data_IF_102842505606
#
_entry.id   IF_102842505606
#
_cell.length_a   1.000
_cell.length_b   1.000
_cell.length_c   1.000
_cell.angle_alpha   90.00
_cell.angle_beta   90.00
_cell.angle_gamma   90.00
#
_symmetry.space_group_name_H-M   'P 1'
#
loop_
_entity.id
_entity.type
_entity.pdbx_description
1 polymer ?
#
# COMPACT_ATOMS: atom_id res chain seq x y z
N UNK A 1 85.68 -18.35 -48.15
CA UNK A 1 85.20 -16.83 -47.47
C UNK A 1 83.72 -16.89 -47.64
N UNK A 2 83.01 -16.60 -46.99
CA UNK A 2 81.72 -15.89 -46.21
C UNK A 2 80.73 -16.15 -47.48
N UNK A 3 79.76 -16.70 -46.99
CA UNK A 3 78.61 -16.25 -47.20
C UNK A 3 77.55 -16.60 -45.82
N UNK A 4 76.98 -15.68 -45.10
CA UNK A 4 75.74 -16.47 -43.82
C UNK A 4 74.36 -15.77 -44.07
N UNK A 5 73.51 -17.00 -43.99
CA UNK A 5 72.10 -16.83 -43.97
C UNK A 5 72.03 -15.68 -43.53
N UNK A 6 70.60 -15.04 -43.81
CA UNK A 6 69.55 -14.21 -42.87
C UNK A 6 68.84 -14.80 -42.29
N UNK A 7 68.66 -14.96 -41.34
CA UNK A 7 67.49 -15.58 -39.96
C UNK A 7 66.37 -14.19 -40.23
N UNK A 8 64.77 -14.46 -40.01
CA UNK A 8 63.79 -14.07 -40.27
C UNK A 8 63.13 -13.98 -38.83
N UNK A 9 62.37 -12.97 -38.02
CA UNK A 9 61.76 -14.13 -37.00
C UNK A 9 60.73 -14.17 -37.45
N UNK A 10 59.63 -15.02 -36.86
CA UNK A 10 58.33 -15.63 -36.95
C UNK A 10 57.09 -14.42 -36.01
N UNK A 11 56.39 -13.90 -36.27
CA UNK A 11 55.67 -13.34 -35.22
C UNK A 11 54.64 -14.36 -34.68
N UNK A 12 54.36 -14.38 -33.62
CA UNK A 12 53.60 -15.55 -33.16
C UNK A 12 51.72 -14.56 -32.69
N UNK A 13 50.87 -15.03 -33.65
CA UNK A 13 49.71 -14.69 -33.61
C UNK A 13 48.81 -15.26 -31.86
N UNK A 14 48.63 -14.22 -30.67
CA UNK A 14 47.80 -14.60 -30.06
C UNK A 14 46.41 -14.02 -30.35
N UNK A 15 45.71 -15.30 -30.41
CA UNK A 15 44.09 -15.58 -30.48
C UNK A 15 43.29 -14.96 -28.77
N UNK A 16 42.86 -13.66 -29.27
CA UNK A 16 41.76 -13.55 -28.29
C UNK A 16 40.81 -14.05 -28.49
N UNK A 17 40.48 -14.87 -27.26
CA UNK A 17 38.93 -15.66 -27.21
C UNK A 17 37.88 -14.01 -26.61
N UNK A 18 37.17 -13.80 -27.19
CA UNK A 18 36.30 -12.77 -26.24
C UNK A 18 35.39 -13.33 -25.48
N UNK A 19 34.93 -13.04 -24.41
CA UNK A 19 33.88 -13.70 -23.81
C UNK A 19 32.88 -12.53 -23.98
N UNK A 20 31.61 -13.02 -24.83
CA UNK A 20 30.82 -12.16 -24.87
C UNK A 20 29.93 -11.84 -23.11
N UNK A 21 30.12 -11.09 -22.79
CA UNK A 21 29.48 -10.52 -21.67
C UNK A 21 28.10 -10.27 -22.19
N UNK A 22 27.10 -11.08 -21.83
CA UNK A 22 25.27 -10.45 -21.80
C UNK A 22 24.94 -9.23 -20.85
N UNK A 23 24.29 -8.04 -21.79
CA UNK A 23 24.22 -7.36 -21.35
C UNK A 23 23.65 -7.46 -19.67
N UNK A 24 23.72 -6.86 -18.29
CA UNK A 24 23.44 -7.39 -17.57
C UNK A 24 21.74 -6.77 -17.55
N UNK A 25 20.59 -8.45 -17.05
CA UNK A 25 19.60 -8.04 -17.19
C UNK A 25 18.71 -6.91 -16.55
N UNK A 26 18.10 -5.79 -17.17
CA UNK A 26 17.29 -4.55 -16.38
C UNK A 26 16.49 -5.21 -15.10
N UNK A 27 17.37 -5.30 -14.08
CA UNK A 27 16.48 -5.62 -12.49
C UNK A 27 15.12 -4.53 -12.65
N UNK A 28 14.32 -5.42 -12.65
CA UNK A 28 13.25 -4.83 -12.72
C UNK A 28 12.81 -4.16 -10.89
N UNK A 29 12.85 -2.58 -11.72
CA UNK A 29 12.65 -2.35 -10.21
C UNK A 29 11.38 -2.14 -9.67
N UNK A 30 11.54 -3.07 -8.80
CA UNK A 30 9.68 -3.81 -7.79
C UNK A 30 9.31 -2.26 -6.90
N UNK A 31 9.43 -1.36 -7.33
CA UNK A 31 9.19 -0.02 -7.02
C UNK A 31 7.67 0.52 -8.09
N UNK A 32 6.40 0.86 -7.41
CA UNK A 32 5.59 1.28 -7.78
C UNK A 32 5.54 2.80 -7.24
N UNK A 33 5.18 3.24 -8.13
CA UNK A 33 4.87 4.90 -7.61
C UNK A 33 3.62 5.77 -8.55
N UNK A 34 2.67 5.58 -7.95
CA UNK A 34 0.77 5.90 -7.91
C UNK A 34 0.69 7.01 -7.26
N UNK A 35 -0.17 7.81 -8.31
CA UNK A 35 -0.97 9.19 -7.82
C UNK A 35 -2.46 9.07 -7.65
N UNK A 36 -3.04 9.42 -6.48
CA UNK A 36 -4.68 9.33 -6.27
C UNK A 36 -5.10 10.83 -6.54
N UNK A 37 -6.25 10.85 -6.50
CA UNK A 37 -6.71 12.20 -5.83
C UNK A 37 -8.18 11.20 -5.15
N UNK A 38 -8.66 12.05 -4.34
CA UNK A 38 -9.94 11.45 -3.08
C UNK A 38 -10.72 12.28 -3.20
N UNK A 39 -12.06 11.98 -3.24
CA UNK A 39 -13.22 12.62 -3.67
C UNK A 39 -13.72 11.98 -1.97
N UNK A 40 -14.95 13.04 -1.69
CA UNK A 40 -15.58 13.13 -0.72
C UNK A 40 -17.19 13.77 -1.10
N UNK A 41 -17.76 12.83 -0.95
CA UNK A 41 -19.58 13.46 -1.88
C UNK A 41 -19.07 14.06 -3.16
N UNK A 42 -17.92 13.51 -4.01
CA UNK A 42 -17.74 14.15 -5.57
C UNK A 42 -17.08 15.08 -5.62
N UNK A 43 -16.61 15.46 -4.40
CA UNK A 43 -15.75 16.63 -4.34
C UNK A 43 -14.14 16.52 -4.21
N UNK A 44 -13.07 17.00 -4.95
CA UNK A 44 -12.04 16.49 -4.85
C UNK A 44 -11.19 17.29 -3.63
N UNK A 45 -10.68 16.23 -2.37
CA UNK A 45 -10.55 16.41 -1.22
C UNK A 45 -8.99 16.63 -0.77
N UNK A 46 -8.34 15.51 -1.60
CA UNK A 46 -6.67 15.23 -1.14
C UNK A 46 -6.56 14.40 -2.26
N UNK A 47 -5.13 14.90 -2.27
CA UNK A 47 -3.93 14.12 -3.43
C UNK A 47 -3.15 12.98 -2.69
N UNK A 48 -3.13 12.31 -2.73
CA UNK A 48 -2.20 11.05 -2.15
C UNK A 48 -0.95 10.12 -3.39
N UNK A 49 0.13 10.42 -3.08
CA UNK A 49 1.01 9.56 -3.35
C UNK A 49 1.30 8.67 -2.65
N UNK A 50 1.78 7.54 -3.28
CA UNK A 50 2.25 6.00 -3.04
C UNK A 50 3.30 5.31 -3.55
N UNK A 51 4.32 5.04 -2.90
CA UNK A 51 5.50 4.83 -3.11
C UNK A 51 5.13 3.94 -2.32
N UNK A 52 5.71 2.32 -3.14
CA UNK A 52 6.04 1.24 -2.58
C UNK A 52 6.56 -0.20 -3.32
N UNK A 53 7.41 -0.70 -2.84
CA UNK A 53 7.28 -2.06 -3.47
C UNK A 53 6.85 -3.12 -3.00
N UNK A 54 6.56 -4.27 -3.63
CA UNK A 54 5.78 -5.62 -3.21
C UNK A 54 6.63 -6.85 -4.32
N UNK A 55 6.49 -7.72 -3.58
CA UNK A 55 7.04 -8.97 -3.78
C UNK A 55 6.90 -10.52 -3.15
N UNK A 56 7.30 -11.58 -3.52
CA UNK A 56 7.22 -12.74 -2.72
C UNK A 56 7.64 -12.59 -1.47
N UNK A 57 8.61 -11.63 -1.10
CA UNK A 57 9.64 -11.77 -0.29
C UNK A 57 8.59 -11.01 0.99
N UNK A 58 8.17 -9.61 0.99
CA UNK A 58 7.85 -8.40 1.76
C UNK A 58 7.47 -7.27 0.76
N UNK A 59 6.73 -6.25 1.95
CA UNK A 59 6.87 -5.17 1.10
C UNK A 59 7.18 -3.75 1.94
N UNK A 60 7.53 -2.85 1.62
CA UNK A 60 7.87 -1.45 2.00
C UNK A 60 6.68 -0.44 1.12
N UNK A 61 6.06 0.31 2.38
CA UNK A 61 5.04 1.23 1.33
C UNK A 61 5.24 2.67 2.29
N UNK A 62 5.39 4.07 1.44
CA UNK A 62 5.05 5.28 1.89
C UNK A 62 3.67 5.78 1.16
N UNK A 63 3.15 6.44 2.19
CA UNK A 63 1.99 7.33 1.64
C UNK A 63 2.23 9.17 2.19
N UNK A 64 1.97 9.52 1.12
CA UNK A 64 2.38 10.99 1.79
C UNK A 64 0.21 11.52 0.77
N UNK A 65 -0.23 12.08 2.00
CA UNK A 65 -1.40 12.28 1.88
C UNK A 65 -1.32 14.16 1.87
N UNK A 66 -1.99 14.83 1.32
CA UNK A 66 -2.06 16.00 1.29
C UNK A 66 -3.81 16.83 0.50
N UNK A 67 -3.77 18.26 1.45
CA UNK A 67 -5.26 19.02 1.10
C UNK A 67 -5.29 19.31 -0.76
N UNK A 68 -6.28 19.14 -1.72
CA UNK A 68 -6.70 19.26 -2.78
C UNK A 68 -7.90 20.25 -2.98
N UNK A 69 -7.64 21.08 -3.67
CA UNK A 69 -9.27 21.39 -4.15
C UNK A 69 -9.62 22.80 -3.38
N UNK A 70 -10.70 23.23 -3.90
CA UNK A 70 -11.35 24.62 -2.79
C UNK A 70 -11.69 23.92 -1.76
N UNK A 71 -12.09 22.41 -1.26
CA UNK A 71 -12.22 22.42 0.26
C UNK A 71 -11.15 22.19 0.97
N UNK A 72 -9.86 22.69 0.63
CA UNK A 72 -8.29 22.89 1.40
C UNK A 72 -8.27 23.75 2.42
N UNK A 73 -9.20 24.97 2.15
CA UNK A 73 -9.33 25.63 3.15
C UNK A 73 -10.45 25.39 4.20
N UNK A 74 -10.79 24.19 4.32
CA UNK A 74 -12.01 23.43 5.35
C UNK A 74 -11.08 21.69 5.80
N UNK A 75 -10.46 21.65 4.78
CA UNK A 75 -9.26 20.27 5.39
C UNK A 75 -8.02 20.39 5.41
N UNK A 76 -7.64 21.08 6.44
CA UNK A 76 -6.22 21.00 7.10
C UNK A 76 -4.96 20.23 6.74
N UNK A 77 -5.50 19.05 6.55
CA UNK A 77 -4.80 17.90 7.37
C UNK A 77 -4.08 17.26 5.90
N UNK A 78 -2.64 17.31 6.09
CA UNK A 78 -1.64 16.67 5.76
C UNK A 78 -1.06 15.14 6.02
N UNK A 79 -0.85 13.71 5.46
CA UNK A 79 -0.47 12.69 6.38
C UNK A 79 0.85 12.19 5.80
N UNK A 80 1.84 11.81 6.52
CA UNK A 80 3.00 11.46 5.98
C UNK A 80 2.86 10.11 6.80
N UNK A 81 2.65 8.58 5.82
CA UNK A 81 2.66 7.30 6.39
C UNK A 81 4.01 6.48 5.86
N UNK A 82 4.37 5.34 6.56
CA UNK A 82 5.39 4.55 6.09
C UNK A 82 5.15 2.67 6.56
N UNK A 83 5.30 1.85 6.03
CA UNK A 83 5.21 0.52 6.88
C UNK A 83 6.66 -0.15 5.88
N UNK A 84 6.85 -1.11 6.42
CA UNK A 84 7.27 -2.33 6.05
C UNK A 84 7.24 -4.13 6.62
N UNK A 85 6.91 -4.98 5.72
CA UNK A 85 6.84 -6.50 6.63
C UNK A 85 7.29 -7.13 5.48
N UNK A 86 7.13 -8.37 5.98
CA UNK A 86 7.70 -9.53 5.20
C UNK A 86 6.51 -10.61 5.09
N UNK A 87 6.50 -11.47 3.67
CA UNK A 87 5.34 -12.67 3.87
C UNK A 87 5.95 -13.61 3.64
N UNK A 88 5.50 -14.57 4.89
CA UNK A 88 6.05 -16.00 5.02
C UNK A 88 5.24 -16.96 4.03
N UNK A 89 5.98 -18.39 3.76
CA UNK A 89 5.98 -19.09 2.35
C UNK A 89 3.78 -19.57 2.38
N UNK A 90 3.38 -19.63 3.64
CA UNK A 90 1.87 -19.90 3.93
C UNK A 90 1.07 -18.20 3.23
N UNK A 91 1.57 -17.27 2.53
CA UNK A 91 1.31 -15.90 2.17
C UNK A 91 0.32 -15.21 3.81
N UNK A 92 1.34 -15.75 4.90
CA UNK A 92 0.71 -15.36 6.01
C UNK A 92 1.48 -14.11 6.24
N UNK A 93 1.06 -12.83 6.92
CA UNK A 93 1.80 -11.42 6.70
C UNK A 93 2.54 -11.26 7.86
N UNK A 94 3.53 -10.52 8.28
CA UNK A 94 4.58 -10.48 9.29
C UNK A 94 4.85 -8.69 9.09
N UNK A 95 3.91 -8.16 9.97
CA UNK A 95 4.32 -6.66 9.75
C UNK A 95 5.73 -6.35 10.23
N UNK A 96 6.51 -5.52 10.40
CA UNK A 96 7.92 -5.21 11.19
C UNK A 96 7.55 -4.10 11.82
N UNK A 97 7.14 -2.61 11.05
CA UNK A 97 6.77 -1.17 11.50
C UNK A 97 5.95 -0.37 10.76
N UNK A 98 4.87 0.07 11.49
CA UNK A 98 4.06 1.44 11.04
C UNK A 98 4.29 2.67 11.51
N UNK A 99 4.74 3.88 10.68
CA UNK A 99 4.45 5.24 11.51
C UNK A 99 3.83 5.82 10.44
N UNK A 100 3.36 6.72 11.30
CA UNK A 100 1.94 7.58 10.48
C UNK A 100 2.56 9.44 11.35
N UNK A 101 2.91 10.49 10.46
CA UNK A 101 2.50 11.64 11.35
C UNK A 101 2.01 12.54 10.07
N UNK A 102 0.53 13.37 10.93
CA UNK A 102 0.33 13.96 10.44
C UNK A 102 -0.26 15.17 11.14
N UNK A 103 -0.58 16.59 10.62
CA UNK A 103 -1.09 17.67 10.94
C UNK A 103 -2.85 17.80 10.40
N UNK A 104 -2.93 18.28 11.73
CA UNK A 104 -4.52 18.86 11.51
C UNK A 104 -4.95 19.99 12.58
N UNK A 105 -5.69 20.71 11.96
CA UNK A 105 -6.06 22.37 12.65
C UNK A 105 -5.20 23.05 13.35
N UNK A 106 -3.44 22.42 13.23
CA UNK A 106 -2.18 22.88 13.51
C UNK A 106 -1.74 22.07 15.12
N UNK A 107 -2.23 20.66 14.54
CA UNK A 107 -2.22 19.80 15.94
C UNK A 107 -1.28 18.83 15.52
N UNK A 108 0.03 18.37 15.93
CA UNK A 108 0.53 17.53 15.01
C UNK A 108 0.11 16.02 15.69
N UNK A 109 0.17 15.00 15.39
CA UNK A 109 0.11 13.89 15.35
C UNK A 109 0.77 12.86 14.85
N UNK A 110 0.90 11.97 15.90
CA UNK A 110 2.60 10.82 15.71
C UNK A 110 2.07 9.48 16.14
N UNK A 111 1.79 8.28 15.38
CA UNK A 111 1.65 7.05 15.86
C UNK A 111 3.04 6.42 15.11
N UNK A 112 4.05 5.34 15.79
CA UNK A 112 4.73 4.83 15.36
C UNK A 112 4.44 3.19 16.42
N UNK A 113 4.17 2.01 15.46
CA UNK A 113 3.75 0.71 15.72
C UNK A 113 5.51 0.06 15.22
N UNK A 114 6.18 -1.03 16.32
CA UNK A 114 6.69 -1.49 16.06
C UNK A 114 6.47 -3.72 16.49
N UNK A 115 6.80 -4.14 15.75
CA UNK A 115 6.00 -5.30 15.82
C UNK A 115 7.03 -6.92 16.32
N UNK A 116 6.19 -7.03 17.56
CA UNK A 116 7.08 -8.45 18.13
C UNK A 116 6.01 -9.48 18.26
N UNK A 117 6.59 -10.55 17.99
CA UNK A 117 5.65 -11.66 17.59
C UNK A 117 4.28 -11.55 17.22
N UNK A 118 4.58 -10.98 15.83
CA UNK A 118 2.81 -10.60 15.46
C UNK A 118 2.41 -9.72 16.14
N UNK A 119 2.73 -8.78 17.07
CA UNK A 119 2.07 -8.08 18.05
C UNK A 119 2.31 -6.93 17.81
N UNK A 120 1.42 -5.74 17.43
CA UNK A 120 2.01 -4.40 17.67
C UNK A 120 2.53 -3.74 18.90
N UNK A 121 3.15 -3.52 19.23
CA UNK A 121 3.61 -2.13 20.48
C UNK A 121 3.59 -0.70 20.46
N UNK A 122 3.37 -0.66 20.62
CA UNK A 122 3.01 1.36 20.51
C UNK A 122 3.77 2.16 21.02
N UNK A 123 5.08 2.02 20.52
CA UNK A 123 6.17 3.17 20.83
C UNK A 123 6.06 4.17 21.05
N UNK A 124 4.93 5.12 19.50
CA UNK A 124 4.96 6.57 20.06
C UNK A 124 3.62 6.98 19.60
N UNK A 125 2.97 7.55 20.27
CA UNK A 125 1.23 7.68 20.42
C UNK A 125 1.00 9.27 20.86
N UNK A 126 0.97 10.18 20.24
CA UNK A 126 1.38 11.62 20.66
C UNK A 126 0.60 12.54 19.63
N UNK A 127 -0.66 13.28 20.21
CA UNK A 127 -1.22 13.37 21.76
C UNK A 127 -1.65 11.99 21.65
N UNK A 128 -2.08 11.35 22.61
CA UNK A 128 -2.96 9.89 23.20
C UNK A 128 -4.26 10.60 23.53
N UNK A 129 -5.39 10.31 22.78
CA UNK A 129 -6.91 10.49 22.82
C UNK A 129 -7.41 9.42 24.25
N UNK A 130 -6.84 10.11 25.18
CA UNK A 130 -7.34 10.27 26.21
C UNK A 130 -8.64 9.47 26.75
N UNK A 131 -9.87 10.23 25.71
CA UNK A 131 -11.38 10.21 25.79
C UNK A 131 -11.39 8.50 24.68
N UNK A 132 -10.66 7.80 24.73
CA UNK A 132 -10.80 6.54 23.93
C UNK A 132 -10.96 5.34 24.96
N UNK A 133 -11.40 4.17 24.64
CA UNK A 133 -11.54 3.22 25.58
C UNK A 133 -10.07 2.43 25.33
N UNK A 134 -9.96 1.62 26.33
CA UNK A 134 -8.80 1.49 26.30
C UNK A 134 -8.34 -0.24 25.24
N UNK A 135 -7.41 -1.00 24.38
CA UNK A 135 -7.42 -1.55 23.86
C UNK A 135 -6.90 -2.63 24.59
N UNK A 136 -7.45 -3.82 24.68
CA UNK A 136 -6.75 -5.37 25.30
C UNK A 136 -5.66 -5.71 24.64
N UNK A 137 -4.20 -5.27 24.78
CA UNK A 137 -3.06 -6.23 23.94
C UNK A 137 -3.47 -7.30 23.46
N UNK A 138 -3.99 -8.15 24.41
CA UNK A 138 -3.93 -9.78 23.84
C UNK A 138 -5.14 -9.52 22.40
N UNK A 139 -5.82 -8.73 22.47
CA UNK A 139 -6.65 -8.24 20.76
C UNK A 139 -6.12 -7.90 19.97
N UNK A 140 -5.00 -7.74 20.09
CA UNK A 140 -4.04 -6.67 19.12
C UNK A 140 -3.19 -8.30 18.37
N UNK A 141 -2.65 -9.71 18.74
CA UNK A 141 -2.12 -10.23 18.57
C UNK A 141 -2.71 -10.91 16.93
N UNK A 142 -1.87 -10.93 16.08
CA UNK A 142 -1.55 -10.75 14.42
C UNK A 142 -2.57 -9.78 13.84
N UNK A 143 -3.02 -8.90 14.57
CA UNK A 143 -3.25 -7.15 13.51
C UNK A 143 -1.92 -7.18 12.92
N UNK A 144 -2.41 -5.83 11.68
CA UNK A 144 -1.38 -5.67 10.28
C UNK A 144 -1.62 -3.98 10.91
N UNK A 145 -1.07 -3.24 10.29
CA UNK A 145 -1.46 -2.32 10.00
C UNK A 145 -2.27 -1.44 8.87
N UNK A 146 -3.15 -0.55 8.43
CA UNK A 146 -3.81 -0.22 7.16
C UNK A 146 -2.50 -0.39 5.57
N UNK A 147 -1.55 -0.29 5.76
CA UNK A 147 -0.58 -0.32 4.70
C UNK A 147 -0.34 -1.74 4.65
N UNK A 148 0.31 -2.46 5.53
CA UNK A 148 -0.02 -4.15 5.58
C UNK A 148 -1.15 -4.62 5.48
N UNK A 149 -2.36 -4.29 5.38
CA UNK A 149 -3.64 -4.89 5.18
C UNK A 149 -4.08 -4.79 3.63
N UNK A 150 -3.55 -3.94 3.29
CA UNK A 150 -3.32 -3.44 1.75
C UNK A 150 -2.15 -4.76 0.81
N UNK A 151 -1.10 -4.36 1.30
CA UNK A 151 -0.27 -5.32 0.64
C UNK A 151 -0.19 -6.75 0.92
N UNK A 152 -1.31 -7.46 1.72
CA UNK A 152 -1.45 -8.39 2.12
C UNK A 152 -2.91 -8.71 0.90
N UNK A 153 -3.97 -7.56 1.12
CA UNK A 153 -4.38 -8.14 -0.21
C UNK A 153 -4.05 -8.08 -1.88
N UNK A 154 -3.21 -7.26 -1.89
CA UNK A 154 -2.73 -7.20 -3.38
C UNK A 154 -1.61 -8.27 -3.44
N UNK A 155 -0.73 -8.86 -2.55
CA UNK A 155 -0.28 -9.99 -2.36
C UNK A 155 -1.01 -11.01 -3.04
N UNK A 156 -2.31 -10.91 -2.43
CA UNK A 156 -3.08 -12.71 -2.06
C UNK A 156 -3.58 -12.44 -4.17
N UNK A 157 -3.89 -11.41 -4.02
CA UNK A 157 -4.54 -10.92 -5.60
C UNK A 157 -3.38 -11.44 -6.65
N UNK A 158 -2.78 -11.09 -6.92
CA UNK A 158 -1.08 -11.43 -7.37
C UNK A 158 -0.92 -12.77 -7.09
N UNK A 159 -0.35 -13.51 -6.16
CA UNK A 159 -0.47 -14.91 -6.27
C UNK A 159 -1.46 -16.15 -6.45
N UNK A 160 -2.62 -15.62 -6.19
CA UNK A 160 -3.77 -16.61 -5.79
C UNK A 160 -4.60 -16.01 -6.87
N UNK A 161 -4.55 -15.14 -7.60
CA UNK A 161 -6.04 -14.59 -8.58
C UNK A 161 -7.18 -14.62 -7.20
N UNK A 162 -7.40 -14.76 -5.99
CA UNK A 162 -8.28 -14.36 -4.94
C UNK A 162 -7.99 -12.90 -3.99
N UNK A 163 -9.60 -12.73 -4.09
CA UNK A 163 -9.65 -11.35 -2.64
C UNK A 163 -9.97 -11.66 -1.39
N UNK A 164 -10.00 -13.15 -1.34
CA UNK A 164 -10.79 -14.00 -0.19
C UNK A 164 -9.93 -13.52 0.99
N UNK A 165 -10.19 -13.28 2.38
CA UNK A 165 -9.28 -12.91 3.33
C UNK A 165 -10.34 -11.95 4.57
N UNK A 166 -9.37 -12.19 5.63
CA UNK A 166 -9.61 -11.30 6.55
C UNK A 166 -8.33 -10.55 7.47
N UNK A 167 -8.57 -9.69 7.78
CA UNK A 167 -7.43 -8.97 9.16
C UNK A 167 -8.04 -8.41 9.69
N UNK A 168 -7.38 -8.50 11.05
CA UNK A 168 -7.50 -6.92 12.16
C UNK A 168 -6.47 -5.97 11.76
N UNK A 169 -7.21 -4.86 11.46
CA UNK A 169 -6.17 -3.77 11.06
C UNK A 169 -6.21 -2.90 12.58
N UNK A 170 -4.74 -2.41 13.09
CA UNK A 170 -4.83 -1.60 14.30
C UNK A 170 -4.17 -0.07 13.55
N UNK A 171 -4.06 0.61 14.24
CA UNK A 171 -4.12 2.08 13.31
C UNK A 171 -3.07 2.65 14.70
N UNK A 172 -3.14 1.76 15.68
CA UNK A 172 -2.43 2.49 17.04
C UNK A 172 -3.55 3.13 17.52
N UNK A 173 -4.86 3.63 17.43
CA UNK A 173 -6.17 3.94 18.25
C UNK A 173 -7.15 2.99 17.92
N UNK A 174 -7.67 2.70 16.97
CA UNK A 174 -8.58 1.67 16.53
C UNK A 174 -8.51 0.54 16.01
N UNK A 175 -9.31 -0.75 16.53
CA UNK A 175 -8.69 -1.76 16.01
C UNK A 175 -9.66 -2.22 15.02
N UNK A 176 -9.83 -2.01 13.76
CA UNK A 176 -10.92 -2.49 12.94
C UNK A 176 -10.87 -3.60 12.07
N UNK A 177 -11.98 -4.56 12.15
CA UNK A 177 -12.18 -6.38 11.57
C UNK A 177 -12.33 -5.71 9.73
N UNK A 178 -11.76 -6.13 9.30
CA UNK A 178 -11.77 -6.13 7.54
C UNK A 178 -12.02 -7.62 6.81
N UNK A 179 -13.03 -7.53 6.40
CA UNK A 179 -13.28 -9.29 5.57
C UNK A 179 -13.26 -8.35 4.12
N UNK A 180 -12.75 -9.40 3.06
CA UNK A 180 -12.55 -9.24 1.59
C UNK A 180 -13.33 -10.43 0.80
N UNK A 181 -13.99 -10.48 0.26
CA UNK A 181 -13.87 -11.47 -0.82
C UNK A 181 -14.82 -10.93 -2.15
N UNK A 182 -14.00 -12.22 -3.09
CA UNK A 182 -14.23 -11.82 -4.70
C UNK A 182 -12.78 -12.82 -5.68
N UNK A 183 -12.23 -12.57 -6.10
CA UNK A 183 -12.82 -11.45 -7.40
C UNK A 183 -13.91 -11.63 -7.74
N UNK A 184 -14.52 -10.43 -8.11
CA UNK A 184 -15.15 -10.49 -9.91
C UNK A 184 -14.99 -9.89 -10.73
N UNK A 185 -15.03 -9.76 -11.77
CA UNK A 185 -14.62 -8.52 -12.96
C UNK A 185 -15.62 -8.05 -12.86
N UNK A 186 -15.30 -6.84 -13.49
CA UNK A 186 -16.36 -5.64 -12.99
C UNK A 186 -15.67 -4.15 -14.36
N UNK A 187 -16.88 -3.28 -14.43
CA UNK A 187 -16.21 -2.48 -15.24
C UNK A 187 -15.43 -1.20 -14.52
N UNK A 188 -14.46 -0.21 -14.39
CA UNK A 188 -13.87 0.70 -13.56
C UNK A 188 -14.77 1.85 -14.02
N UNK A 189 -15.47 2.13 -12.95
CA UNK A 189 -16.55 3.43 -13.37
C UNK A 189 -15.59 4.76 -13.54
N UNK A 190 -16.54 5.83 -14.55
CA UNK A 190 -15.85 6.42 -14.84
C UNK A 190 -16.08 7.83 -14.99
N UNK A 191 -16.33 8.65 -13.70
CA UNK A 191 -17.06 9.65 -13.22
C UNK A 191 -15.83 10.70 -12.21
N UNK A 192 -14.51 10.56 -11.87
CA UNK A 192 -13.77 11.32 -11.63
C UNK A 192 -12.14 11.48 -12.50
N UNK A 193 -12.53 10.97 -13.53
CA UNK A 193 -11.08 10.89 -14.88
C UNK A 193 -10.41 10.06 -14.50
N UNK A 194 -10.58 9.06 -14.81
CA UNK A 194 -10.14 7.44 -14.35
C UNK A 194 -8.53 7.46 -15.20
N UNK A 195 -7.63 7.31 -14.79
CA UNK A 195 -6.43 7.24 -16.22
C UNK A 195 -6.45 5.42 -16.31
N UNK A 196 -7.39 4.88 -16.23
CA UNK A 196 -7.87 3.73 -16.38
C UNK A 196 -9.39 3.45 -16.82
N UNK A 197 -9.54 2.34 -17.75
CA UNK A 197 -10.77 2.30 -18.39
C UNK A 197 -10.72 0.60 -18.61
N UNK A 198 -12.20 0.37 -18.71
CA UNK A 198 -12.26 -1.04 -19.05
C UNK A 198 -12.61 -2.35 -17.81
N UNK A 199 -12.75 -3.45 -18.33
CA UNK A 199 -12.67 -4.14 -17.07
C UNK A 199 -11.48 -4.57 -16.20
N UNK A 200 -11.59 -4.80 -15.01
CA UNK A 200 -11.02 -4.77 -14.08
C UNK A 200 -10.99 -5.71 -12.97
N UNK A 201 -10.30 -6.55 -12.02
CA UNK A 201 -10.56 -7.18 -10.60
C UNK A 201 -11.13 -6.21 -9.81
N UNK A 202 -12.49 -7.01 -9.42
CA UNK A 202 -13.00 -5.96 -8.45
C UNK A 202 -13.22 -7.05 -7.38
N UNK A 203 -12.15 -6.22 -6.11
CA UNK A 203 -12.34 -6.93 -4.70
C UNK A 203 -14.04 -5.96 -3.67
N UNK A 204 -14.43 -6.89 -3.53
CA UNK A 204 -15.39 -6.02 -2.24
C UNK A 204 -15.20 -6.37 -0.63
N UNK A 205 -15.15 -5.33 0.09
CA UNK A 205 -14.58 -5.56 1.32
C UNK A 205 -15.64 -5.10 2.11
N UNK A 206 -15.66 -5.38 4.04
CA UNK A 206 -16.36 -4.88 4.72
C UNK A 206 -15.83 -4.21 5.92
N UNK A 207 -15.70 -3.47 6.49
CA UNK A 207 -15.15 -2.53 7.39
C UNK A 207 -15.75 -2.82 8.67
N UNK A 208 -15.12 -3.21 9.73
CA UNK A 208 -15.98 -2.58 10.91
C UNK A 208 -15.49 -2.43 11.92
N UNK A 209 -15.49 -1.28 13.06
CA UNK A 209 -14.58 -1.21 14.05
C UNK A 209 -14.88 -2.10 15.37
N UNK A 210 -14.17 -2.57 15.58
CA UNK A 210 -14.75 -3.59 17.35
C UNK A 210 -14.00 -2.96 18.47
N UNK A 211 -12.68 -1.81 18.44
CA UNK A 211 -12.11 -1.60 19.68
C UNK A 211 -11.87 -0.36 18.93
N UNK A 212 -11.57 0.21 20.41
CA UNK A 212 -10.97 2.35 20.32
C UNK A 212 -11.55 3.10 20.03
N UNK A 213 -12.84 2.95 20.72
CA UNK A 213 -13.87 3.56 20.58
C UNK A 213 -14.33 4.77 21.71
N UNK A 214 -14.26 6.06 20.93
CA UNK A 214 -14.38 7.25 22.12
C UNK A 214 -15.72 6.65 23.06
N UNK A 215 -15.25 7.18 24.26
CA UNK A 215 -15.93 7.01 25.28
C UNK A 215 -17.41 7.95 25.33
N UNK A 216 -18.56 7.53 25.61
CA UNK A 216 -20.28 7.99 25.82
C UNK A 216 -19.82 8.79 24.02
N UNK A 217 -19.55 8.02 22.93
CA UNK A 217 -20.16 9.18 21.61
C UNK A 217 -20.80 8.32 21.27
N UNK A 218 -22.29 9.20 20.97
CA UNK A 218 -23.10 8.81 19.88
C UNK A 218 -23.55 8.74 18.81
N UNK A 219 -22.07 8.91 18.31
CA UNK A 219 -21.92 8.13 16.94
C UNK A 219 -21.51 6.25 16.94
N UNK A 220 -20.94 5.98 18.67
CA UNK A 220 -20.58 4.57 18.61
C UNK A 220 -21.29 3.43 17.75
N UNK A 221 -22.28 3.17 18.10
CA UNK A 221 -23.40 2.42 16.89
C UNK A 221 -22.82 2.66 15.75
N UNK A 222 -22.87 3.79 14.96
CA UNK A 222 -22.62 3.77 13.31
C UNK A 222 -21.22 3.18 13.39
N UNK A 223 -19.96 3.91 14.04
CA UNK A 223 -18.63 3.29 13.84
C UNK A 223 -18.31 1.75 14.17
N UNK A 224 -19.53 1.19 15.31
CA UNK A 224 -19.39 -0.46 15.15
C UNK A 224 -20.10 -1.41 14.01
N UNK A 225 -20.86 -0.28 12.89
CA UNK A 225 -21.71 -0.76 12.03
C UNK A 225 -20.72 -1.32 10.76
N UNK A 226 -21.18 -2.66 10.14
CA UNK A 226 -20.22 -2.96 8.88
C UNK A 226 -20.72 -1.77 8.20
N UNK A 227 -19.11 -1.39 7.46
CA UNK A 227 -19.04 -0.45 6.45
C UNK A 227 -18.69 -1.03 4.99
N UNK A 228 -19.72 -1.18 4.00
CA UNK A 228 -19.11 -2.06 2.60
C UNK A 228 -18.14 -0.84 1.81
N UNK A 229 -17.79 -1.82 1.03
CA UNK A 229 -16.61 -0.63 -0.16
C UNK A 229 -16.19 -2.08 -0.76
N UNK A 230 -15.45 -1.10 -2.27
CA UNK A 230 -15.27 -1.60 -3.36
C UNK A 230 -13.95 -1.37 -3.71
N UNK A 231 -13.24 -2.11 -4.04
CA UNK A 231 -11.64 -2.23 -4.48
C UNK A 231 -11.48 -2.52 -5.98
N UNK A 232 -11.08 -1.87 -7.03
CA UNK A 232 -11.24 -2.27 -8.67
C UNK A 232 -9.34 -2.32 -8.29
N UNK A 233 -8.83 -3.37 -9.12
CA UNK A 233 -7.49 -3.84 -9.83
C UNK A 233 -7.20 -3.96 -11.22
N UNK A 234 -6.27 -3.43 -11.53
CA UNK A 234 -5.41 -3.73 -13.09
C UNK A 234 -3.70 -4.59 -12.61
N UNK A 235 -3.98 -5.22 -13.56
CA UNK A 235 -2.78 -6.58 -13.54
C UNK A 235 -2.36 -5.66 -14.89
N UNK A 236 -1.19 -4.82 -14.28
CA UNK A 236 0.30 -4.67 -15.72
C UNK A 236 0.75 -6.07 -16.08
N UNK A 237 1.53 -5.48 -17.14
CA UNK A 237 1.94 -6.35 -18.33
C UNK A 237 3.06 -7.39 -17.57
N UNK A 238 3.88 -6.76 -15.85
CA UNK A 238 4.65 -7.06 -15.82
C UNK A 238 3.94 -7.88 -14.42
N UNK A 239 2.98 -8.24 -14.68
CA UNK A 239 2.02 -8.95 -13.56
C UNK A 239 1.84 -8.38 -12.11
N UNK A 240 2.54 -6.96 -12.29
CA UNK A 240 2.22 -6.44 -11.04
C UNK A 240 0.65 -6.07 -10.69
N UNK A 241 -0.39 -5.96 -9.74
CA UNK A 241 -1.15 -5.69 -9.17
C UNK A 241 -1.36 -3.64 -8.45
N UNK A 242 -2.16 -3.40 -9.09
CA UNK A 242 -2.27 -2.61 -8.94
C UNK A 242 -3.56 -1.34 -8.63
N UNK A 243 -3.87 -0.45 -7.33
CA UNK A 243 -5.32 -0.19 -7.44
C UNK A 243 -5.56 0.61 -8.20
N UNK A 244 -6.55 0.81 -8.84
CA UNK A 244 -6.88 1.79 -9.51
C UNK A 244 -7.87 2.85 -8.81
N UNK A 245 -9.11 2.19 -7.94
CA UNK A 245 -10.11 2.56 -7.85
C UNK A 245 -10.48 1.78 -6.48
N UNK A 246 -10.86 2.92 -5.39
CA UNK A 246 -11.51 2.46 -4.13
C UNK A 246 -12.87 3.14 -3.86
N UNK A 247 -13.71 2.70 -3.34
CA UNK A 247 -15.08 3.39 -3.13
C UNK A 247 -15.57 2.64 -1.81
N UNK A 248 -16.29 3.54 -0.77
CA UNK A 248 -16.58 2.78 0.37
C UNK A 248 -17.59 4.62 1.24
N UNK A 249 -18.30 3.91 2.02
CA UNK A 249 -18.67 4.87 3.02
C UNK A 249 -18.13 4.95 4.43
N UNK A 250 -17.91 6.32 4.39
CA UNK A 250 -17.45 6.80 5.99
C UNK A 250 -18.54 7.25 6.51
N UNK A 251 -18.78 6.44 8.33
CA UNK A 251 -19.72 6.86 8.97
C UNK A 251 -19.78 8.24 9.45
N UNK A 252 -18.32 9.24 8.85
CA UNK A 252 -19.17 10.68 9.44
C UNK A 252 -18.26 11.43 8.37
N UNK A 253 -17.88 11.02 6.70
CA UNK A 253 -17.65 11.89 5.76
C UNK A 253 -18.27 11.61 4.86
N UNK A 254 -19.33 10.06 4.87
CA UNK A 254 -20.04 9.77 3.43
C UNK A 254 -19.14 9.04 2.65
N UNK A 255 -19.77 9.40 1.44
CA UNK A 255 -19.35 8.32 0.06
C UNK A 255 -17.53 8.85 -0.20
N UNK A 256 -16.74 8.16 0.02
CA UNK A 256 -15.58 8.28 -0.27
C UNK A 256 -14.87 7.62 -1.79
N UNK A 257 -14.30 8.13 -2.62
CA UNK A 257 -14.23 7.52 -3.58
C UNK A 257 -12.29 7.97 -3.97
N UNK A 258 -11.38 7.03 -4.28
CA UNK A 258 -10.38 7.06 -4.42
C UNK A 258 -10.06 6.75 -5.79
N UNK A 259 -8.82 7.36 -6.66
CA UNK A 259 -8.81 7.43 -7.89
C UNK A 259 -7.42 7.15 -8.83
N UNK A 260 -6.98 6.61 -8.88
CA UNK A 260 -5.47 6.97 -9.59
C UNK A 260 -5.97 7.31 -10.61
N UNK A 261 -4.17 8.70 -10.67
CA UNK A 261 -4.60 10.43 -11.84
C UNK A 261 -3.99 9.85 -13.10
N UNK A 262 -2.98 8.79 -12.81
CA UNK A 262 -1.78 8.65 -13.61
C UNK A 262 -1.63 6.98 -14.14
N UNK A 263 -1.31 6.51 -15.23
CA UNK A 263 -0.88 5.48 -15.48
C UNK A 263 0.29 5.13 -14.48
N UNK A 264 0.54 3.81 -13.82
CA UNK A 264 1.89 3.24 -13.12
C UNK A 264 2.94 3.42 -14.74
N UNK A 265 4.10 3.91 -14.40
CA UNK A 265 5.29 3.76 -15.09
C UNK A 265 5.89 2.33 -14.87
N UNK A 266 6.04 1.56 -16.18
CA UNK A 266 6.49 0.31 -16.21
C UNK A 266 8.06 -0.01 -15.38
#
# INVERSE_FOLDING_TARGET
>A
MMFKPWIKPLAAASLLTGFLSAPPAFADNPQVNASYAVYVHGWHALNVNALYTLDDKGYTGQLHVRPAGVVSWFVSTNMDSQAEGRFAFSDSISPISYESRSLSHDKNYHVKLIYTSQTPQITILDPKDEDREEINSASLVNSVDVLGGMARLLHTVQRMNSCNGSALIFDGQRLTKMSVHGPKIDQIPQDHGEAYSGSAIRCDFVGQQIAGFIKNSPNRSKMASPQPGSIWLVKLDNQRIVPVRVEFDHPKLGHITVVIKQPVQN
#
